data_IF_181557071114
#
_entry.id   IF_181557071114
#
_cell.length_a   1.000
_cell.length_b   1.000
_cell.length_c   1.000
_cell.angle_alpha   90.00
_cell.angle_beta   90.00
_cell.angle_gamma   90.00
#
_symmetry.space_group_name_H-M   'P 1'
#
loop_
_entity.id
_entity.type
_entity.pdbx_description
1 polymer ?
#
# COMPACT_ATOMS: atom_id res chain seq x y z
N UNK A 1 -22.29 14.62 7.18
CA UNK A 1 -21.80 15.07 8.28
C UNK A 1 -20.00 15.24 8.19
N UNK A 2 -19.92 16.57 8.69
CA UNK A 2 -18.09 17.00 8.52
C UNK A 2 -17.24 15.45 9.01
N UNK A 3 -16.33 15.69 7.94
CA UNK A 3 -14.99 14.64 7.88
C UNK A 3 -14.10 15.66 9.24
N UNK A 4 -13.33 14.37 10.10
CA UNK A 4 -12.52 15.19 11.10
C UNK A 4 -10.98 14.46 10.92
N UNK A 5 -10.27 15.24 10.88
CA UNK A 5 -8.61 15.39 10.63
C UNK A 5 -8.19 15.96 11.69
N UNK A 6 -7.37 15.26 12.64
CA UNK A 6 -6.06 16.18 13.65
C UNK A 6 -5.09 16.65 12.75
N UNK A 7 -5.03 16.45 11.45
CA UNK A 7 -3.83 16.76 10.41
C UNK A 7 -4.20 18.59 10.11
N UNK A 8 -3.81 19.41 10.98
CA UNK A 8 -3.59 21.28 10.65
C UNK A 8 -3.00 21.43 9.53
N UNK A 9 -3.20 21.78 8.57
CA UNK A 9 -1.86 22.42 7.43
C UNK A 9 -3.05 23.45 7.04
N UNK A 10 -2.38 24.63 7.15
CA UNK A 10 -2.64 25.86 6.63
C UNK A 10 -3.14 25.41 4.82
N UNK A 11 -3.99 25.68 4.62
CA UNK A 11 -4.80 25.39 2.98
C UNK A 11 -3.61 25.67 2.36
N UNK A 12 -3.12 25.09 1.66
CA UNK A 12 -2.12 25.57 0.14
C UNK A 12 -2.93 26.75 -0.45
N UNK A 13 -2.55 28.13 -0.73
CA UNK A 13 -2.90 29.03 -1.59
C UNK A 13 -3.63 28.00 -2.78
N UNK A 14 -4.83 28.49 -2.91
CA UNK A 14 -4.94 27.70 -3.93
C UNK A 14 -4.75 28.83 -5.10
N UNK A 15 -3.63 27.68 -6.51
CA UNK A 15 -3.17 28.69 -6.93
C UNK A 15 -4.38 27.56 -8.52
N UNK A 16 -5.43 28.41 -8.33
CA UNK A 16 -6.24 28.64 -8.85
C UNK A 16 -7.84 29.48 -8.40
N UNK A 17 -7.50 30.69 -8.29
CA UNK A 17 -8.66 31.26 -8.43
C UNK A 17 -9.19 31.28 -9.32
N UNK A 18 -11.00 31.02 -9.41
CA UNK A 18 -11.42 30.81 -11.05
C UNK A 18 -10.93 32.18 -11.62
N UNK A 19 -11.01 31.86 -13.23
CA UNK A 19 -11.15 32.39 -14.44
C UNK A 19 -9.81 32.05 -14.96
N UNK A 20 -9.22 30.69 -15.45
CA UNK A 20 -8.31 30.52 -15.91
C UNK A 20 -8.65 30.08 -17.42
N UNK A 21 -9.13 31.16 -18.55
CA UNK A 21 -8.86 30.50 -20.02
C UNK A 21 -7.80 29.84 -20.30
N UNK A 22 -7.78 28.89 -20.67
CA UNK A 22 -6.60 28.00 -20.93
C UNK A 22 -6.44 28.08 -22.72
N UNK A 23 -5.78 29.32 -23.22
CA UNK A 23 -5.87 29.38 -24.81
C UNK A 23 -4.76 27.87 -25.74
N UNK A 24 -4.91 26.70 -25.28
CA UNK A 24 -4.12 25.89 -25.82
C UNK A 24 -5.56 24.85 -26.53
N UNK A 25 -6.61 24.93 -26.69
CA UNK A 25 -7.16 24.50 -27.59
C UNK A 25 -7.13 25.52 -29.09
N UNK A 26 -6.18 25.52 -29.97
CA UNK A 26 -6.49 25.87 -30.93
C UNK A 26 -5.34 25.09 -32.19
N UNK A 27 -5.63 24.45 -32.53
CA UNK A 27 -5.23 23.58 -33.98
C UNK A 27 -3.69 22.52 -34.10
N UNK A 28 -3.75 21.91 -34.21
CA UNK A 28 -3.80 20.70 -35.71
C UNK A 28 -4.40 19.76 -35.93
N UNK A 29 -5.39 19.64 -37.28
CA UNK A 29 -5.28 18.43 -38.09
C UNK A 29 -4.44 18.41 -39.23
N UNK A 30 -4.10 16.90 -39.51
CA UNK A 30 -3.79 16.56 -40.30
C UNK A 30 -1.78 16.56 -40.28
N UNK A 31 -1.60 15.34 -40.35
CA UNK A 31 -0.35 14.41 -41.01
C UNK A 31 -0.38 12.97 -40.98
N UNK A 32 -1.48 12.30 -41.89
CA UNK A 32 -0.92 10.92 -41.52
C UNK A 32 0.29 10.62 -42.24
N UNK A 33 1.06 9.46 -42.00
CA UNK A 33 1.99 8.71 -43.02
C UNK A 33 3.50 8.28 -42.03
N UNK A 34 2.95 6.99 -41.52
CA UNK A 34 3.83 5.73 -41.30
C UNK A 34 5.36 5.59 -41.12
N UNK A 35 5.32 5.56 -39.72
CA UNK A 35 6.44 4.64 -39.83
C UNK A 35 6.75 3.80 -38.65
N UNK A 36 6.32 2.27 -38.64
CA UNK A 36 6.34 0.99 -37.43
C UNK A 36 8.07 1.20 -37.16
N UNK A 37 7.94 1.45 -35.49
CA UNK A 37 8.38 0.73 -34.74
C UNK A 37 7.93 0.01 -33.97
N UNK A 38 8.24 -1.18 -34.23
CA UNK A 38 7.15 -1.89 -32.99
C UNK A 38 7.21 -2.09 -31.65
N UNK A 39 6.57 -0.98 -30.88
CA UNK A 39 5.86 -0.92 -29.32
C UNK A 39 5.08 -2.22 -29.24
N UNK A 40 6.27 -3.51 -29.19
CA UNK A 40 5.43 -4.59 -28.57
C UNK A 40 4.60 -4.26 -27.38
N UNK A 41 3.50 -4.91 -27.26
CA UNK A 41 2.83 -4.61 -26.10
C UNK A 41 3.90 -5.54 -25.17
N UNK A 42 4.01 -4.88 -24.59
CA UNK A 42 4.88 -5.11 -23.08
C UNK A 42 3.32 -6.10 -22.04
N UNK A 43 2.59 -6.41 -22.22
CA UNK A 43 1.67 -6.92 -22.52
C UNK A 43 1.99 -8.36 -22.27
N UNK A 44 2.46 -9.09 -21.81
CA UNK A 44 2.77 -10.88 -21.70
C UNK A 44 4.46 -10.60 -20.88
N UNK A 45 4.92 -10.17 -20.77
CA UNK A 45 6.08 -10.51 -20.12
C UNK A 45 5.88 -11.21 -18.49
N UNK A 46 6.08 -12.05 -17.96
CA UNK A 46 6.25 -12.22 -16.49
C UNK A 46 6.77 -10.85 -15.47
N UNK A 47 6.02 -10.89 -14.37
CA UNK A 47 6.48 -9.68 -13.20
C UNK A 47 7.66 -10.65 -12.98
N UNK A 48 8.82 -10.25 -12.74
CA UNK A 48 10.25 -11.37 -11.99
C UNK A 48 10.29 -10.78 -10.99
N UNK A 49 9.67 -9.83 -10.25
CA UNK A 49 9.65 -9.50 -8.89
C UNK A 49 8.48 -9.83 -8.67
N UNK A 50 7.55 -10.74 -8.90
CA UNK A 50 6.76 -11.80 -8.43
C UNK A 50 7.01 -13.02 -7.39
N UNK A 51 7.82 -13.09 -6.71
CA UNK A 51 8.25 -13.91 -5.98
C UNK A 51 7.78 -14.25 -4.72
N UNK A 52 7.37 -14.79 -4.06
CA UNK A 52 6.90 -15.16 -2.75
C UNK A 52 7.71 -16.06 -1.75
N UNK A 53 8.02 -15.89 -0.77
CA UNK A 53 8.49 -16.76 0.15
C UNK A 53 7.97 -17.98 0.31
N UNK A 54 8.78 -19.02 0.51
CA UNK A 54 8.55 -20.35 1.00
C UNK A 54 7.80 -20.53 2.12
N UNK A 55 8.09 -19.48 3.36
CA UNK A 55 7.61 -19.55 5.01
C UNK A 55 5.89 -19.16 4.67
N UNK A 56 5.20 -18.26 3.69
CA UNK A 56 4.16 -18.11 3.64
C UNK A 56 3.18 -19.81 3.07
N UNK A 57 4.32 -20.91 3.22
CA UNK A 57 2.98 -21.72 3.02
C UNK A 57 2.94 -23.12 4.45
N UNK A 58 3.50 -22.14 5.25
CA UNK A 58 3.03 -22.80 6.73
C UNK A 58 1.87 -22.10 7.22
N UNK A 59 1.11 -21.16 6.24
CA UNK A 59 0.08 -20.17 7.18
C UNK A 59 -1.24 -19.91 6.16
N UNK A 60 -1.91 -20.33 6.22
CA UNK A 60 -3.22 -20.00 5.54
C UNK A 60 -3.14 -18.85 5.25
N UNK A 61 -3.71 -18.73 3.72
CA UNK A 61 -3.57 -17.61 3.25
C UNK A 61 -5.64 -17.01 3.59
N UNK A 62 -6.16 -18.31 3.44
CA UNK A 62 -7.26 -17.27 3.61
C UNK A 62 -7.70 -17.48 5.36
N UNK A 63 -7.33 -17.97 6.19
CA UNK A 63 -7.26 -17.54 7.69
C UNK A 63 -6.61 -16.18 8.04
N UNK A 64 -5.37 -16.24 7.19
CA UNK A 64 -4.97 -14.66 7.23
C UNK A 64 -5.83 -13.28 6.95
N UNK A 65 -6.58 -13.77 5.39
CA UNK A 65 -6.86 -12.89 4.81
C UNK A 65 -8.58 -12.31 5.52
N UNK A 66 -8.63 -13.39 6.62
CA UNK A 66 -10.50 -13.49 7.15
C UNK A 66 -9.94 -12.57 8.28
N UNK A 67 -8.70 -12.78 8.90
CA UNK A 67 -7.95 -11.77 9.93
C UNK A 67 -7.73 -10.49 9.51
N UNK A 68 -7.00 -10.19 8.65
CA UNK A 68 -7.12 -9.03 8.08
C UNK A 68 -8.37 -7.89 8.01
N UNK A 69 -9.22 -8.60 7.25
CA UNK A 69 -10.42 -8.51 7.03
C UNK A 69 -11.29 -7.63 8.38
N UNK A 70 -11.25 -8.95 9.34
CA UNK A 70 -11.84 -8.31 10.62
C UNK A 70 -11.07 -7.14 11.13
N UNK A 71 -9.94 -7.27 11.14
CA UNK A 71 -9.15 -5.79 11.79
C UNK A 71 -9.03 -4.80 11.01
N UNK A 72 -9.62 -4.72 9.70
CA UNK A 72 -9.31 -3.88 9.16
C UNK A 72 -10.94 -2.85 9.81
N UNK A 73 -12.38 -4.05 9.32
CA UNK A 73 -13.20 -3.72 9.56
C UNK A 73 -13.33 -2.52 11.44
N UNK A 74 -12.79 -3.55 11.95
CA UNK A 74 -12.36 -2.78 13.48
C UNK A 74 -11.73 -1.68 13.22
N UNK A 75 -10.67 -1.22 12.78
CA UNK A 75 -9.91 -0.03 12.83
C UNK A 75 -11.05 1.29 11.85
N UNK A 76 -11.82 0.27 11.23
CA UNK A 76 -12.66 1.42 10.24
C UNK A 76 -14.07 1.90 11.53
N UNK A 77 -14.47 0.99 12.51
CA UNK A 77 -15.22 1.48 13.30
C UNK A 77 -15.02 2.47 14.32
N UNK A 78 -13.96 1.70 14.82
CA UNK A 78 -13.00 2.84 15.28
C UNK A 78 -13.00 4.56 14.99
N UNK A 79 -12.81 4.59 13.78
CA UNK A 79 -12.46 5.83 13.11
C UNK A 79 -13.76 6.25 12.99
N UNK A 80 -14.77 5.64 12.48
CA UNK A 80 -16.07 5.55 12.30
C UNK A 80 -16.66 7.07 13.45
N UNK A 81 -16.49 6.44 14.87
CA UNK A 81 -17.01 6.45 16.10
C UNK A 81 -16.43 8.21 16.22
N UNK A 82 -15.06 8.28 15.86
CA UNK A 82 -14.68 9.63 15.63
C UNK A 82 -14.86 10.71 14.80
N UNK A 83 -15.50 10.31 13.22
CA UNK A 83 -15.89 10.86 12.32
C UNK A 83 -14.46 11.12 11.39
N UNK A 84 -13.30 9.97 11.42
CA UNK A 84 -12.29 10.33 10.92
C UNK A 84 -12.14 9.16 9.78
N UNK A 85 -13.64 8.76 9.12
CA UNK A 85 -13.60 8.08 8.20
C UNK A 85 -13.96 8.90 6.92
N UNK A 86 -12.91 9.12 6.05
CA UNK A 86 -13.49 9.59 4.86
C UNK A 86 -14.52 9.63 4.21
N UNK A 87 -15.48 10.41 3.89
CA UNK A 87 -16.70 9.85 2.99
C UNK A 87 -15.96 9.72 1.62
N UNK A 88 -17.05 9.46 1.11
CA UNK A 88 -16.94 9.09 -0.43
C UNK A 88 -16.79 9.90 -1.71
N UNK A 89 -17.18 11.30 -1.63
CA UNK A 89 -16.90 12.10 -2.01
C UNK A 89 -16.35 13.00 -1.67
N UNK A 90 -15.37 12.49 -0.61
CA UNK A 90 -14.35 13.23 -0.39
C UNK A 90 -12.87 13.20 -1.16
N UNK A 91 -12.36 14.70 -2.02
CA UNK A 91 -11.52 14.64 -2.93
C UNK A 91 -10.27 13.49 -2.86
N UNK A 92 -9.45 13.51 -1.75
CA UNK A 92 -9.05 12.71 -1.43
C UNK A 92 -9.05 10.86 -1.54
N UNK A 93 -10.43 10.82 -1.49
CA UNK A 93 -11.28 9.27 -1.46
C UNK A 93 -11.09 8.98 -2.65
N UNK A 94 -12.07 9.91 -2.91
CA UNK A 94 -11.99 10.08 -5.11
C UNK A 94 -10.66 9.69 -5.53
N UNK A 95 -9.51 10.46 -5.17
CA UNK A 95 -8.60 10.63 -5.97
C UNK A 95 -7.31 8.90 -5.79
N UNK A 96 -8.10 8.38 -4.30
CA UNK A 96 -7.09 7.13 -3.84
C UNK A 96 -7.64 6.72 -4.65
N UNK A 97 -9.01 6.30 -4.71
CA UNK A 97 -9.87 4.86 -5.76
C UNK A 97 -9.46 5.17 -6.96
N UNK A 98 -9.55 6.40 -7.67
CA UNK A 98 -8.86 6.58 -9.10
C UNK A 98 -7.15 5.88 -9.31
N UNK A 99 -6.60 6.25 -8.40
CA UNK A 99 -5.23 5.41 -8.22
C UNK A 99 -5.43 4.31 -8.36
N UNK A 100 -6.02 3.37 -7.49
CA UNK A 100 -6.14 1.93 -6.68
C UNK A 100 -6.72 0.99 -8.35
N UNK A 101 -7.69 2.09 -8.77
CA UNK A 101 -8.71 1.63 -10.06
C UNK A 101 -7.52 1.38 -10.97
N UNK A 102 -6.82 1.69 -11.70
CA UNK A 102 -5.35 1.78 -12.05
C UNK A 102 -4.07 1.23 -12.00
N UNK A 103 -3.63 0.80 -10.98
CA UNK A 103 -3.14 -0.24 -10.15
C UNK A 103 -3.16 -1.91 -9.94
N UNK A 104 -4.39 -2.08 -9.61
CA UNK A 104 -5.00 -2.92 -9.17
C UNK A 104 -5.05 -4.29 -10.40
N UNK A 105 -5.35 -3.83 -11.69
CA UNK A 105 -5.12 -4.47 -13.01
C UNK A 105 -4.13 -5.43 -13.53
N UNK A 106 -2.74 -4.87 -12.88
CA UNK A 106 -1.19 -5.38 -12.53
C UNK A 106 -1.59 -5.98 -11.50
N UNK A 107 -1.73 -6.14 -10.50
CA UNK A 107 -1.74 -6.93 -9.35
C UNK A 107 -1.88 -8.21 -9.74
N UNK A 108 -3.00 -8.96 -10.48
CA UNK A 108 -3.66 -9.97 -10.48
C UNK A 108 -2.23 -11.00 -11.24
N UNK A 109 -1.84 -10.28 -11.87
CA UNK A 109 -0.62 -11.02 -12.92
C UNK A 109 0.41 -11.87 -11.62
N UNK A 110 0.44 -11.19 -10.29
CA UNK A 110 1.58 -11.08 -9.69
C UNK A 110 0.96 -12.27 -8.44
N UNK A 111 -0.08 -12.07 -8.09
CA UNK A 111 -0.64 -13.09 -6.83
C UNK A 111 -2.23 -13.39 -7.79
N UNK A 112 -2.40 -14.70 -7.98
CA UNK A 112 -3.65 -14.74 -8.69
C UNK A 112 -4.92 -14.63 -7.30
N UNK A 113 -4.73 -14.85 -5.97
CA UNK A 113 -5.42 -14.64 -5.31
C UNK A 113 -6.20 -13.28 -5.49
N UNK A 114 -5.89 -12.22 -5.67
CA UNK A 114 -5.71 -11.08 -6.28
C UNK A 114 -7.18 -10.99 -6.93
N UNK A 115 -7.36 -11.84 -7.53
CA UNK A 115 -8.82 -11.77 -8.78
C UNK A 115 -10.00 -11.66 -7.50
N UNK A 116 -9.72 -12.77 -6.42
CA UNK A 116 -11.29 -12.85 -5.61
C UNK A 116 -11.35 -12.22 -4.49
N UNK A 117 -9.86 -10.93 -3.90
CA UNK A 117 -10.12 -10.17 -3.37
C UNK A 117 -10.55 -9.00 -3.15
N UNK A 118 -11.55 -8.67 -2.29
CA UNK A 118 -12.76 -7.55 -1.96
C UNK A 118 -11.70 -6.15 -1.77
N UNK A 119 -11.39 -5.63 -2.86
CA UNK A 119 -10.59 -4.52 -2.88
C UNK A 119 -11.34 -3.48 -2.12
N UNK A 120 -10.72 -2.83 -1.43
CA UNK A 120 -11.21 -1.49 -0.75
C UNK A 120 -10.14 -0.35 -0.34
N UNK A 121 -10.74 0.69 -0.41
CA UNK A 121 -10.08 1.78 -0.26
C UNK A 121 -10.17 3.11 0.44
N UNK A 122 -9.67 3.13 1.46
CA UNK A 122 -10.57 4.06 2.14
C UNK A 122 -8.97 5.37 3.18
N UNK A 123 -9.91 6.35 3.39
CA UNK A 123 -8.87 7.34 3.81
C UNK A 123 -9.14 7.75 5.75
N UNK A 124 -8.19 7.77 6.28
CA UNK A 124 -8.32 7.74 7.78
C UNK A 124 -8.02 9.61 8.17
N UNK A 125 -8.28 10.15 9.22
CA UNK A 125 -8.51 11.27 9.77
C UNK A 125 -7.45 11.40 10.79
N UNK A 126 -6.40 11.16 9.99
CA UNK A 126 -5.24 11.33 11.46
C UNK A 126 -3.95 12.16 10.48
N UNK A 127 -3.12 12.83 11.43
CA UNK A 127 -2.03 13.04 10.92
C UNK A 127 -0.93 12.54 10.90
N UNK A 128 -0.87 11.26 11.28
CA UNK A 128 -0.35 10.24 10.94
C UNK A 128 0.85 10.04 9.80
N UNK A 129 1.73 10.24 9.67
CA UNK A 129 2.34 9.66 8.25
C UNK A 129 1.90 7.89 7.89
N UNK A 130 1.11 7.78 7.62
CA UNK A 130 0.82 6.24 6.77
C UNK A 130 0.31 6.01 6.07
N UNK A 131 0.92 4.45 5.55
CA UNK A 131 -0.73 4.11 4.63
C UNK A 131 -0.42 2.62 4.89
N UNK A 132 -1.36 1.82 4.36
CA UNK A 132 -1.09 0.07 4.45
C UNK A 132 -1.87 -0.84 3.31
N UNK A 133 -1.83 -1.69 3.13
CA UNK A 133 -2.67 -2.80 2.33
C UNK A 133 -2.36 -4.09 2.91
N UNK A 134 -3.35 -4.47 4.21
CA UNK A 134 -3.63 -5.72 4.57
C UNK A 134 -4.00 -6.73 3.42
N UNK A 135 -3.51 -8.03 3.68
CA UNK A 135 -4.36 -9.09 3.04
C UNK A 135 -5.63 -9.38 2.77
N UNK A 136 -6.08 -9.38 1.26
CA UNK A 136 -7.54 -9.29 1.21
C UNK A 136 -7.74 -8.31 0.16
N UNK A 137 -6.91 -7.23 0.02
CA UNK A 137 -6.57 -5.78 -0.79
C UNK A 137 -7.35 -4.72 0.29
N UNK A 138 -6.81 -4.51 1.69
CA UNK A 138 -7.61 -3.57 2.47
C UNK A 138 -6.64 -2.76 2.34
N UNK A 139 -6.90 -1.61 2.24
CA UNK A 139 -5.89 -0.50 1.47
C UNK A 139 -6.26 0.87 2.65
N UNK A 140 -5.83 1.46 3.21
CA UNK A 140 -5.86 2.68 4.20
C UNK A 140 -4.78 3.69 3.88
N UNK A 141 -5.26 5.04 3.80
CA UNK A 141 -4.24 6.26 4.03
C UNK A 141 -4.72 7.15 4.80
N UNK A 142 -3.79 7.65 5.61
CA UNK A 142 -3.96 8.26 6.86
C UNK A 142 -3.85 9.72 5.92
N UNK A 143 -4.59 10.81 5.89
CA UNK A 143 -4.90 12.12 5.61
C UNK A 143 -3.50 12.99 5.42
N UNK A 144 -2.93 12.73 6.94
CA UNK A 144 -1.41 13.05 6.99
C UNK A 144 -0.48 12.62 6.30
N UNK A 145 -0.25 11.85 5.37
CA UNK A 145 0.65 11.51 4.32
C UNK A 145 0.19 12.16 3.08
N UNK A 146 -0.82 12.28 2.94
CA UNK A 146 -1.23 13.20 1.55
C UNK A 146 -0.91 14.78 1.82
N UNK A 147 -1.22 14.95 2.98
CA UNK A 147 -1.80 16.46 3.18
C UNK A 147 -0.38 17.03 3.96
N UNK A 148 0.70 16.23 4.60
CA UNK A 148 1.65 17.03 5.13
C UNK A 148 3.55 16.99 4.37
N UNK A 149 3.02 15.96 3.71
CA UNK A 149 4.43 15.59 2.62
C UNK A 149 3.86 16.34 1.06
N UNK A 150 2.82 16.75 0.93
CA UNK A 150 2.09 17.73 -0.28
C UNK A 150 2.77 16.69 -1.30
N UNK A 151 1.77 15.00 -1.20
CA UNK A 151 2.01 14.03 -2.69
C UNK A 151 1.61 14.62 -3.89
N UNK A 152 2.06 14.57 -4.83
CA UNK A 152 1.56 14.43 -6.26
C UNK A 152 0.98 13.14 -6.43
N UNK A 153 0.11 13.00 -7.54
CA UNK A 153 -0.36 11.19 -7.86
C UNK A 153 0.44 10.35 -8.01
N UNK A 154 2.16 10.80 -8.89
CA UNK A 154 2.73 9.85 -8.95
C UNK A 154 3.32 9.62 -7.65
N UNK A 155 3.38 10.44 -6.84
CA UNK A 155 4.19 10.08 -5.10
C UNK A 155 3.19 8.83 -4.90
N UNK A 156 2.05 9.62 -4.37
CA UNK A 156 0.82 8.54 -4.13
C UNK A 156 0.53 7.29 -4.77
N UNK A 157 0.87 7.04 -6.34
CA UNK A 157 0.90 5.75 -6.65
C UNK A 157 1.92 4.93 -6.49
N UNK A 158 3.28 5.48 -6.00
CA UNK A 158 4.91 4.91 -5.32
C UNK A 158 4.27 4.63 -4.05
N UNK A 159 3.64 5.01 -3.05
CA UNK A 159 3.11 4.17 -1.97
C UNK A 159 1.75 3.17 -2.42
N UNK A 160 1.05 4.12 -2.83
CA UNK A 160 -0.05 2.23 -2.98
C UNK A 160 0.55 1.24 -3.66
N UNK A 161 1.57 1.27 -5.17
CA UNK A 161 2.04 0.01 -5.73
C UNK A 161 3.12 -0.52 -4.56
N UNK A 162 3.88 0.11 -3.28
CA UNK A 162 4.83 -0.45 -2.54
C UNK A 162 3.45 -0.99 -1.43
N UNK A 163 2.68 -0.58 -1.13
CA UNK A 163 1.57 -1.06 0.02
C UNK A 163 0.96 -2.67 -0.59
N UNK A 164 0.47 -2.67 -1.88
CA UNK A 164 -0.18 -3.60 -2.65
C UNK A 164 0.58 -4.43 -2.69
N UNK A 165 2.20 -4.32 -3.05
CA UNK A 165 3.35 -5.29 -3.27
C UNK A 165 3.45 -6.10 -2.12
N UNK A 166 3.54 -5.36 -0.51
CA UNK A 166 3.76 -6.03 0.56
C UNK A 166 2.13 -7.23 0.66
N UNK A 167 1.03 -6.94 0.49
CA UNK A 167 -0.10 -7.79 0.17
C UNK A 167 -0.06 -8.99 -0.96
N UNK A 168 0.91 -8.93 -2.26
CA UNK A 168 0.50 -9.93 -3.28
C UNK A 168 2.00 -10.96 -2.92
N UNK A 169 2.70 -10.10 -2.59
CA UNK A 169 4.27 -10.82 -2.02
C UNK A 169 4.05 -11.77 -0.65
N UNK A 170 2.77 -11.46 -0.05
CA UNK A 170 2.69 -12.11 0.82
C UNK A 170 3.60 -11.57 2.41
N UNK A 171 3.87 -10.89 2.32
CA UNK A 171 5.18 -10.64 3.53
C UNK A 171 4.52 -10.87 4.98
N UNK A 172 2.91 -10.44 5.05
CA UNK A 172 2.73 -10.57 6.24
C UNK A 172 2.14 -12.21 6.48
N UNK A 173 1.86 -12.64 5.36
CA UNK A 173 2.06 -14.09 5.39
C UNK A 173 3.04 -15.24 5.98
N UNK A 174 4.06 -14.30 5.22
CA UNK A 174 5.71 -14.76 5.47
C UNK A 174 6.21 -14.52 6.97
N UNK A 175 6.10 -13.13 7.77
CA UNK A 175 6.34 -13.00 8.67
C UNK A 175 5.24 -13.58 10.18
N UNK A 176 4.48 -13.93 9.53
CA UNK A 176 3.92 -15.19 10.76
C UNK A 176 3.99 -16.34 10.39
N UNK A 177 4.52 -16.94 9.16
CA UNK A 177 4.72 -18.08 8.83
C UNK A 177 6.72 -18.05 9.84
N UNK A 178 7.55 -17.15 9.53
CA UNK A 178 8.26 -17.22 9.61
C UNK A 178 8.16 -17.09 11.73
N UNK A 179 7.44 -16.79 12.18
CA UNK A 179 7.23 -16.54 13.41
C UNK A 179 6.61 -17.97 13.68
N UNK A 180 5.92 -18.99 13.20
CA UNK A 180 5.17 -20.15 13.35
C UNK A 180 6.77 -21.07 13.23
N UNK A 181 7.68 -21.17 12.18
CA UNK A 181 8.41 -21.64 12.27
C UNK A 181 9.45 -21.91 13.24
N UNK A 182 10.30 -20.51 14.21
CA UNK A 182 10.45 -20.21 15.00
C UNK A 182 10.23 -20.80 16.16
N UNK A 183 8.57 -20.85 16.29
CA UNK A 183 8.36 -21.14 16.98
C UNK A 183 7.77 -22.97 17.52
N UNK A 184 7.41 -23.24 16.49
CA UNK A 184 7.62 -24.96 16.11
C UNK A 184 8.92 -25.53 16.10
N UNK A 185 10.00 -25.31 16.21
CA UNK A 185 10.70 -25.36 16.25
C UNK A 185 11.66 -25.58 17.97
N UNK A 186 10.42 -24.55 18.67
CA UNK A 186 10.75 -24.51 20.20
C UNK A 186 9.77 -25.27 20.61
N UNK A 187 8.71 -25.26 19.67
CA UNK A 187 7.56 -26.54 20.38
C UNK A 187 8.23 -28.21 20.32
N UNK A 188 8.79 -28.19 19.09
CA UNK A 188 9.55 -29.93 19.11
C UNK A 188 10.07 -29.64 21.00
N UNK A 189 10.95 -28.77 20.69
CA UNK A 189 11.52 -29.22 22.38
C UNK A 189 10.58 -29.31 23.71
N UNK A 190 9.49 -28.23 23.23
CA UNK A 190 8.49 -28.46 24.14
C UNK A 190 6.59 -29.32 24.32
N UNK A 191 6.84 -29.87 22.90
CA UNK A 191 6.03 -31.31 22.69
C UNK A 191 6.61 -32.57 23.52
N UNK A 192 7.79 -31.96 23.93
CA UNK A 192 8.50 -33.32 24.88
C UNK A 192 7.60 -32.54 26.25
N UNK A 193 6.72 -31.94 26.21
CA UNK A 193 6.16 -31.24 27.43
C UNK A 193 4.42 -31.00 27.64
N UNK A 194 3.91 -31.32 26.27
CA UNK A 194 2.54 -31.29 26.17
C UNK A 194 1.61 -30.40 25.91
N UNK A 195 2.17 -28.95 25.29
CA UNK A 195 1.59 -27.44 25.20
C UNK A 195 1.05 -27.67 23.79
N UNK A 196 -0.08 -27.62 23.29
CA UNK A 196 -0.40 -27.56 21.78
C UNK A 196 -1.81 -26.94 21.58
N UNK A 197 -1.87 -25.82 21.21
CA UNK A 197 -2.93 -24.76 20.42
C UNK A 197 -3.44 -23.96 19.39
N UNK A 198 -2.82 -24.35 18.45
CA UNK A 198 -2.80 -23.74 17.19
C UNK A 198 -4.29 -22.40 16.84
N UNK A 199 -5.14 -22.84 17.31
CA UNK A 199 -6.42 -21.97 17.46
C UNK A 199 -6.43 -20.67 17.76
N UNK A 200 -5.55 -20.84 19.07
CA UNK A 200 -5.33 -19.29 20.07
C UNK A 200 -4.16 -18.42 18.86
N UNK A 201 -3.06 -18.76 18.46
CA UNK A 201 -2.31 -17.95 18.20
C UNK A 201 -3.15 -17.19 17.04
N UNK A 202 -4.10 -17.86 15.67
CA UNK A 202 -4.65 -17.34 14.84
C UNK A 202 -5.64 -15.96 15.45
N UNK A 203 -5.92 -16.02 16.60
CA UNK A 203 -6.76 -15.39 17.46
C UNK A 203 -5.78 -13.76 17.50
N UNK A 204 -4.73 -14.43 18.39
CA UNK A 204 -3.55 -13.82 19.27
C UNK A 204 -3.31 -12.58 17.66
N UNK A 205 -3.15 -13.03 16.46
CA UNK A 205 -2.63 -12.96 15.18
C UNK A 205 -3.39 -11.49 14.58
N UNK A 206 -4.40 -11.61 14.52
CA UNK A 206 -5.97 -10.67 14.06
C UNK A 206 -5.66 -9.50 14.60
N UNK A 207 -5.21 -9.25 16.03
CA UNK A 207 -4.82 -7.96 16.80
C UNK A 207 -3.68 -6.85 16.21
N UNK A 208 -2.26 -7.94 15.52
CA UNK A 208 -1.38 -7.72 15.42
C UNK A 208 -0.86 -7.10 14.05
N UNK A 209 -1.49 -7.20 12.88
CA UNK A 209 -1.05 -7.04 11.35
C UNK A 209 -0.78 -5.57 10.95
N UNK A 210 -1.59 -4.55 11.54
CA UNK A 210 -1.18 -3.51 11.46
C UNK A 210 0.33 -2.80 11.74
N UNK A 211 0.91 -3.54 12.64
CA UNK A 211 1.97 -3.55 13.43
C UNK A 211 3.23 -4.47 13.17
N UNK A 212 2.94 -5.19 12.50
CA UNK A 212 3.91 -6.02 11.52
C UNK A 212 5.22 -4.73 11.36
N UNK A 213 6.59 -5.32 11.23
CA UNK A 213 7.34 -5.03 10.70
C UNK A 213 8.01 -5.43 9.98
N UNK A 214 8.04 -5.69 8.29
CA UNK A 214 9.05 -6.10 7.41
C UNK A 214 10.22 -5.85 7.91
N UNK A 215 10.75 -7.32 6.80
CA UNK A 215 12.44 -6.73 6.45
C UNK A 215 13.31 -6.34 5.67
N UNK A 216 14.12 -5.95 5.49
CA UNK A 216 14.72 -4.87 4.82
C UNK A 216 14.49 -5.75 3.41
N UNK A 217 15.29 -7.29 3.21
CA UNK A 217 14.74 -7.85 2.09
C UNK A 217 13.05 -7.79 1.42
N UNK A 218 12.25 -7.67 1.98
CA UNK A 218 10.87 -7.93 2.13
C UNK A 218 10.58 -6.30 1.31
N UNK A 219 11.04 -5.38 2.10
CA UNK A 219 10.56 -3.82 1.62
C UNK A 219 11.88 -3.43 0.29
N UNK A 220 12.47 -4.29 0.08
CA UNK A 220 13.24 -4.07 -1.82
C UNK A 220 12.54 -4.87 -2.43
N UNK A 221 11.94 -5.80 -1.91
CA UNK A 221 11.19 -7.01 -2.85
C UNK A 221 9.55 -5.88 -3.03
N UNK A 222 9.14 -5.09 -2.26
CA UNK A 222 7.78 -4.25 -2.31
C UNK A 222 8.41 -2.75 -2.85
N UNK A 223 9.48 -2.47 -3.01
CA UNK A 223 9.79 -1.32 -3.78
C UNK A 223 10.15 -1.54 -5.21
N UNK A 224 10.71 -2.61 -5.79
CA UNK A 224 10.78 -3.17 -6.80
C UNK A 224 9.30 -3.77 -7.48
N UNK A 225 8.32 -4.34 -7.18
CA UNK A 225 7.13 -4.69 -7.79
C UNK A 225 6.61 -3.42 -7.15
N UNK A 226 6.57 -2.45 -6.39
CA UNK A 226 5.58 -1.17 -6.64
C UNK A 226 6.44 -0.51 -7.67
N UNK A 227 7.13 0.10 -7.72
CA UNK A 227 7.31 0.43 -9.03
C UNK A 227 7.06 0.14 -10.41
N UNK A 228 7.21 -1.32 -10.50
CA UNK A 228 6.87 -1.75 -11.85
C UNK A 228 5.41 -1.65 -11.91
N UNK A 229 4.14 -2.19 -11.02
CA UNK A 229 3.06 -2.16 -11.67
C UNK A 229 3.09 -0.60 -10.86
N UNK A 230 3.24 0.27 -10.53
CA UNK A 230 2.70 1.61 -11.14
C UNK A 230 3.15 2.37 -11.74
N UNK A 231 4.49 1.82 -12.90
CA UNK A 231 4.94 2.56 -14.20
C UNK A 231 3.76 2.16 -15.09
N UNK A 232 3.49 0.66 -14.73
CA UNK A 232 2.85 -0.73 -16.11
C UNK A 232 0.95 0.52 -15.48
N UNK A 233 0.47 1.17 -14.46
CA UNK A 233 -0.42 2.02 -14.02
C UNK A 233 -0.30 3.22 -15.27
N UNK A 234 1.04 3.50 -15.39
CA UNK A 234 0.85 4.86 -16.08
C UNK A 234 1.58 6.03 -15.10
N UNK A 235 2.25 5.38 -14.32
CA UNK A 235 2.75 6.77 -13.46
C UNK A 235 3.93 6.65 -12.69
N UNK A 236 4.76 7.97 -12.98
CA UNK A 236 6.07 7.98 -12.84
C UNK A 236 7.36 7.65 -11.70
N UNK A 237 7.77 6.31 -12.39
CA UNK A 237 8.19 5.73 -11.08
C UNK A 237 9.73 6.49 -10.68
N UNK A 238 10.04 7.56 -11.07
CA UNK A 238 10.90 8.95 -10.56
C UNK A 238 10.14 9.27 -9.77
N UNK A 239 9.44 9.26 -9.33
CA UNK A 239 8.44 10.13 -8.40
C UNK A 239 8.79 9.35 -6.89
N UNK A 240 9.83 7.97 -6.62
CA UNK A 240 10.06 7.89 -5.31
C UNK A 240 10.94 8.23 -5.02
N UNK A 241 11.89 8.68 -5.90
CA UNK A 241 13.32 9.47 -5.06
C UNK A 241 12.61 10.42 -4.50
N UNK A 242 11.77 11.31 -4.91
CA UNK A 242 10.95 13.19 -4.44
C UNK A 242 9.80 12.21 -3.23
N UNK A 243 9.27 10.94 -3.87
CA UNK A 243 8.84 10.77 -2.21
C UNK A 243 9.61 10.25 -1.20
N UNK A 244 10.80 9.75 -1.18
CA UNK A 244 12.07 9.31 -0.17
C UNK A 244 12.44 10.88 0.21
N UNK A 245 12.75 11.44 -0.24
CA UNK A 245 12.97 12.97 -0.20
C UNK A 245 12.25 13.53 0.77
N UNK A 246 10.86 13.54 0.70
CA UNK A 246 10.06 14.26 1.04
C UNK A 246 9.83 13.41 2.55
N UNK A 247 9.88 12.11 2.91
CA UNK A 247 9.62 11.17 3.52
C UNK A 247 11.21 11.32 4.97
N UNK A 248 12.11 10.82 4.34
CA UNK A 248 13.44 12.03 5.16
C UNK A 248 13.61 13.68 5.55
N UNK A 249 12.93 14.16 4.89
CA UNK A 249 12.46 15.77 5.21
C UNK A 249 11.49 16.00 6.75
N UNK A 250 10.58 14.95 6.59
CA UNK A 250 9.76 15.20 7.76
C UNK A 250 10.46 14.14 9.27
N UNK A 251 11.41 13.85 9.08
CA UNK A 251 11.96 13.31 10.28
C UNK A 251 12.42 13.93 11.12
N UNK A 252 11.55 14.72 12.14
CA UNK A 252 12.18 16.02 13.46
C UNK A 252 11.94 15.12 14.53
N UNK A 253 13.15 13.73 14.28
CA UNK A 253 12.95 13.24 16.02
C UNK A 253 12.65 12.09 16.15
N UNK A 254 11.47 11.59 15.82
CA UNK A 254 10.91 10.40 15.71
C UNK A 254 10.68 10.20 14.43
N UNK A 255 10.82 8.65 14.10
CA UNK A 255 10.71 8.21 12.96
C UNK A 255 8.83 8.32 12.52
N UNK A 256 8.58 8.26 11.35
CA UNK A 256 7.45 8.68 11.01
C UNK A 256 6.71 7.21 11.01
N UNK A 257 4.85 6.96 11.26
CA UNK A 257 4.68 5.44 11.82
C UNK A 257 5.05 4.53 9.94
N UNK A 258 4.51 5.06 9.38
CA UNK A 258 5.38 4.62 8.32
C UNK A 258 6.68 3.97 8.26
N UNK A 259 7.43 4.49 8.54
CA UNK A 259 9.16 4.03 8.82
C UNK A 259 9.02 2.76 10.28
N UNK A 260 7.75 2.72 10.56
CA UNK A 260 8.36 2.49 11.96
C UNK A 260 8.30 0.53 11.52
N UNK A 261 7.17 0.54 10.30
CA UNK A 261 6.65 -0.98 9.87
C UNK A 261 7.24 -1.20 8.66
N UNK A 262 7.73 -0.14 7.73
CA UNK A 262 8.97 0.12 6.65
C UNK A 262 9.95 0.36 6.86
N UNK A 263 11.14 -0.01 7.92
CA UNK A 263 12.44 0.53 8.01
C UNK A 263 12.91 0.70 6.77
N UNK A 264 13.58 1.99 6.70
CA UNK A 264 14.67 2.71 5.35
C UNK A 264 15.61 2.37 5.89
N UNK A 265 16.82 1.93 4.34
CA UNK A 265 18.06 2.06 4.21
C UNK A 265 18.34 3.29 3.27
N UNK A 266 19.66 3.27 3.37
CA UNK A 266 20.23 4.42 2.41
C UNK A 266 20.56 3.88 1.13
N UNK A 267 20.09 2.90 1.32
CA UNK A 267 20.07 1.82 -0.30
C UNK A 267 18.61 1.65 -1.01
N UNK A 268 17.08 2.42 -0.75
CA UNK A 268 16.63 2.64 -1.22
C UNK A 268 16.25 3.56 -2.35
N UNK A 269 17.50 4.25 -1.92
CA UNK A 269 17.17 5.32 -3.26
C UNK A 269 17.93 5.49 -4.86
#
# INVERSE_FOLDING_TARGET
MNFRTDATVPEPALAHAGGCHCPLHARRLFSAALLGAAALPALGQPIEECRRSKFTQLVSAEQLETAAGQQYRQMLSQASEQRAVGPKDHPQVVRLRAIAQRIIPFAIECNERAKDWRWEVNLIGSKQLNAFCMPGGKIAFYYGILQQLQLDDDEVAMIMGHEISHALLEHARERVGKTTATRGVIELGSALLGLGNTGRMFADLGGQLLTLRFSREDESQADALGLVIAARAGYNPRAGITLWQKMLSSNKGAPPQWLSTHPSGESRI
#
